data_IF_822231298278
#
_entry.id   IF_822231298278
#
_cell.length_a   1.000
_cell.length_b   1.000
_cell.length_c   1.000
_cell.angle_alpha   90.00
_cell.angle_beta   90.00
_cell.angle_gamma   90.00
#
_symmetry.space_group_name_H-M   'P 1'
#
loop_
_entity.id
_entity.type
_entity.pdbx_description
1 polymer ?
#
# COMPACT_ATOMS: atom_id res chain seq x y z
N UNK A 1 27.73 -8.32 8.32
CA UNK A 1 26.52 -9.16 8.31
C UNK A 1 26.16 -9.89 7.32
N UNK A 2 25.65 -10.84 7.30
CA UNK A 2 25.09 -11.65 6.20
C UNK A 2 23.90 -11.86 6.08
N UNK A 3 23.90 -11.22 4.48
CA UNK A 3 22.33 -10.32 4.10
C UNK A 3 20.93 -11.63 4.70
N UNK A 4 20.52 -10.94 5.31
CA UNK A 4 18.91 -11.05 5.83
C UNK A 4 18.18 -11.64 4.87
N UNK A 5 17.64 -12.99 4.38
CA UNK A 5 17.00 -14.28 3.58
C UNK A 5 15.19 -13.04 3.78
N UNK A 6 15.04 -12.29 4.21
CA UNK A 6 13.79 -11.68 4.34
C UNK A 6 13.33 -9.88 3.78
N UNK A 7 14.82 -9.66 3.84
CA UNK A 7 15.21 -8.24 3.53
C UNK A 7 15.85 -7.82 2.18
N UNK A 8 14.97 -8.26 0.87
CA UNK A 8 16.20 -8.31 -0.06
C UNK A 8 16.61 -6.58 -0.92
N UNK A 9 15.27 -5.75 -0.14
CA UNK A 9 15.59 -4.26 -0.21
C UNK A 9 16.85 -3.86 0.54
N UNK A 10 17.95 -3.62 -0.52
CA UNK A 10 19.01 -2.94 0.04
C UNK A 10 19.16 -1.70 1.41
N UNK A 11 17.73 -0.97 1.45
CA UNK A 11 17.43 -0.27 2.63
C UNK A 11 16.66 -0.58 3.33
N UNK A 12 16.81 -1.61 3.27
CA UNK A 12 15.72 -2.31 4.77
C UNK A 12 16.64 -3.46 5.37
N UNK A 13 18.32 -3.77 4.72
CA UNK A 13 19.10 -4.07 5.55
C UNK A 13 19.37 -4.32 6.84
N UNK A 14 19.37 -3.52 7.65
CA UNK A 14 19.71 -3.04 8.80
C UNK A 14 18.29 -3.31 9.86
N UNK A 15 16.50 -3.22 8.84
CA UNK A 15 14.91 -3.80 9.56
C UNK A 15 15.54 -5.06 10.27
N UNK A 16 15.25 -5.19 11.50
CA UNK A 16 14.37 -6.56 12.01
C UNK A 16 13.29 -7.33 11.08
N UNK A 17 13.46 -8.33 11.18
CA UNK A 17 12.18 -9.25 10.16
C UNK A 17 10.93 -9.28 11.18
N UNK A 18 9.83 -8.80 10.45
CA UNK A 18 8.28 -9.17 11.04
C UNK A 18 8.30 -10.38 11.79
N UNK A 19 7.59 -9.63 13.04
CA UNK A 19 6.94 -11.15 13.40
C UNK A 19 5.55 -11.57 13.26
N UNK A 20 5.28 -11.39 12.25
CA UNK A 20 3.96 -11.84 11.61
C UNK A 20 4.34 -13.05 10.84
N UNK A 21 3.64 -14.14 11.27
CA UNK A 21 3.44 -15.37 10.50
C UNK A 21 3.48 -14.70 8.73
N UNK A 22 3.92 -15.88 8.17
CA UNK A 22 3.82 -15.28 6.67
C UNK A 22 2.48 -15.28 6.29
N UNK A 23 1.34 -16.41 6.45
CA UNK A 23 0.55 -16.53 6.11
C UNK A 23 -0.58 -15.45 5.84
N UNK A 24 0.00 -14.49 6.85
CA UNK A 24 -0.71 -12.81 7.33
C UNK A 24 -0.21 -11.81 6.61
N UNK A 25 0.89 -11.82 6.33
CA UNK A 25 1.69 -11.09 5.21
C UNK A 25 1.00 -11.34 3.97
N UNK A 26 0.98 -12.38 3.83
CA UNK A 26 0.26 -12.86 2.39
C UNK A 26 -0.96 -12.48 2.30
N UNK A 27 -1.93 -12.37 3.71
CA UNK A 27 -3.15 -11.70 3.27
C UNK A 27 -3.19 -10.43 3.42
N UNK A 28 -2.66 -10.09 4.16
CA UNK A 28 -2.32 -8.38 4.22
C UNK A 28 -1.79 -7.73 2.79
N UNK A 29 -1.13 -8.40 1.86
CA UNK A 29 -0.79 -7.65 0.54
C UNK A 29 -1.88 -8.26 -0.13
N UNK A 30 -2.62 -9.46 -0.72
CA UNK A 30 -3.73 -9.77 -0.73
C UNK A 30 -4.92 -8.86 -0.50
N UNK A 31 -5.23 -8.50 0.57
CA UNK A 31 -6.43 -7.19 1.11
C UNK A 31 -5.34 -5.82 -0.05
N UNK A 32 -4.22 -5.34 -0.20
CA UNK A 32 -3.66 -4.54 -0.76
C UNK A 32 -4.19 -4.99 -2.48
N UNK A 33 -3.76 -5.73 -3.08
CA UNK A 33 -4.54 -6.21 -4.56
C UNK A 33 -5.53 -6.40 -5.19
N UNK A 34 -6.85 -6.54 -4.02
CA UNK A 34 -8.12 -6.86 -4.06
C UNK A 34 -8.49 -4.98 -4.12
N UNK A 35 -7.89 -4.47 -2.99
CA UNK A 35 -8.31 -3.18 -3.12
C UNK A 35 -7.65 -1.94 -4.03
N UNK A 36 -7.09 -2.47 -4.94
CA UNK A 36 -6.04 -2.17 -6.00
C UNK A 36 -6.95 -2.34 -7.37
N UNK A 37 -7.54 -4.08 -7.40
CA UNK A 37 -8.69 -4.53 -8.21
C UNK A 37 -9.60 -3.48 -8.33
N UNK A 38 -10.55 -3.64 -7.42
CA UNK A 38 -11.53 -2.48 -7.09
C UNK A 38 -11.64 -1.00 -7.38
N UNK A 39 -10.35 -0.37 -7.34
CA UNK A 39 -10.78 0.98 -7.27
C UNK A 39 -10.12 0.86 -9.08
N UNK A 40 -9.59 -0.39 -10.04
CA UNK A 40 -9.39 -0.24 -11.33
C UNK A 40 -10.80 -0.17 -11.78
N UNK A 41 -11.78 -1.33 -11.52
CA UNK A 41 -12.87 -1.76 -11.59
C UNK A 41 -14.02 -0.24 -11.43
N UNK A 42 -13.82 0.28 -10.50
CA UNK A 42 -14.77 1.55 -10.25
C UNK A 42 -13.80 2.70 -11.39
N UNK A 43 -12.78 2.83 -11.23
CA UNK A 43 -12.20 3.94 -12.62
C UNK A 43 -12.38 3.63 -14.24
N UNK A 44 -12.66 2.19 -14.47
CA UNK A 44 -13.38 1.47 -15.58
C UNK A 44 -14.77 1.79 -15.54
N UNK A 45 -15.56 1.88 -14.53
CA UNK A 45 -16.96 2.13 -14.83
C UNK A 45 -17.45 3.43 -14.96
N UNK A 46 -16.77 4.25 -14.80
CA UNK A 46 -16.75 5.87 -14.73
C UNK A 46 -17.18 6.31 -13.10
N UNK A 47 -16.79 5.61 -11.68
CA UNK A 47 -17.01 5.72 -10.90
C UNK A 47 -15.31 6.33 -10.01
N UNK A 48 -15.22 7.43 -10.82
CA UNK A 48 -14.27 8.50 -10.08
C UNK A 48 -13.84 8.38 -8.89
N UNK A 49 -14.85 9.09 -8.49
CA UNK A 49 -14.94 9.28 -7.00
C UNK A 49 -14.86 7.70 -5.75
N UNK A 50 -15.46 6.95 -6.17
CA UNK A 50 -15.10 5.33 -5.82
C UNK A 50 -13.78 4.94 -5.81
N UNK A 51 -13.26 5.10 -7.47
CA UNK A 51 -12.27 4.43 -7.66
C UNK A 51 -11.10 5.55 -6.76
N UNK A 52 -11.11 6.72 -6.81
CA UNK A 52 -10.27 7.59 -5.97
C UNK A 52 -10.19 7.47 -4.68
N UNK A 53 -11.32 7.31 -4.06
CA UNK A 53 -11.00 6.84 -2.23
C UNK A 53 -10.42 5.50 -1.91
N UNK A 54 -11.09 4.44 -3.17
CA UNK A 54 -10.41 3.33 -2.86
C UNK A 54 -9.32 2.89 -3.00
N UNK A 55 -8.61 3.74 -3.90
CA UNK A 55 -6.95 3.62 -4.45
C UNK A 55 -6.75 4.42 -3.10
N UNK A 56 -7.19 5.38 -2.54
CA UNK A 56 -6.33 6.32 -1.56
C UNK A 56 -6.44 5.39 -0.46
N UNK A 57 -7.88 4.87 0.19
CA UNK A 57 -7.42 3.37 1.03
C UNK A 57 -6.48 2.50 1.07
N UNK A 58 -6.54 2.07 -0.46
CA UNK A 58 -5.41 1.01 -0.72
C UNK A 58 -4.02 1.40 -0.49
N UNK A 59 -3.57 2.50 -1.01
CA UNK A 59 -2.19 3.22 -0.38
C UNK A 59 -2.43 3.30 0.76
N UNK A 60 -2.94 3.93 1.91
CA UNK A 60 -3.01 3.84 3.14
C UNK A 60 -2.74 2.33 3.93
N UNK A 61 -3.77 1.31 3.10
CA UNK A 61 -3.04 0.22 3.12
C UNK A 61 -1.60 -0.43 2.99
N UNK A 62 -1.51 -0.21 2.26
CA UNK A 62 0.46 -0.50 1.87
C UNK A 62 1.29 0.10 2.37
N UNK A 63 0.60 1.64 3.24
CA UNK A 63 1.43 2.03 3.99
C UNK A 63 1.91 0.91 5.54
N UNK A 64 0.65 0.61 5.77
CA UNK A 64 0.36 -0.30 6.88
C UNK A 64 0.81 -1.87 6.60
N UNK A 65 1.08 -2.23 5.37
CA UNK A 65 2.00 -3.47 4.91
C UNK A 65 3.26 -2.94 4.92
N UNK A 66 3.64 -2.27 4.65
CA UNK A 66 5.07 -1.72 4.38
C UNK A 66 5.70 -1.27 5.96
N UNK A 67 5.23 -1.10 6.71
CA UNK A 67 5.68 -1.52 8.49
C UNK A 67 5.71 -2.58 8.78
N UNK A 68 4.50 -3.31 8.77
CA UNK A 68 4.32 -4.85 9.27
C UNK A 68 4.49 -5.80 8.66
N UNK A 69 5.36 -6.12 7.34
CA UNK A 69 5.48 -7.31 6.60
C UNK A 69 6.89 -6.97 5.84
N UNK A 70 7.54 -7.87 5.85
CA UNK A 70 8.74 -7.88 5.20
C UNK A 70 8.94 -7.74 3.33
N UNK A 71 9.87 -6.74 3.38
CA UNK A 71 10.56 -6.29 2.05
C UNK A 71 10.62 -7.16 0.85
N UNK A 72 10.92 -8.89 1.25
CA UNK A 72 10.82 -9.75 0.64
C UNK A 72 9.23 -10.16 -0.46
N UNK A 73 8.61 -10.10 0.72
CA UNK A 73 7.28 -10.34 0.58
C UNK A 73 6.76 -9.20 -0.14
N UNK A 74 6.67 -8.33 0.25
CA UNK A 74 6.30 -7.13 -0.55
C UNK A 74 6.93 -6.59 -1.93
N UNK A 75 7.72 -6.77 -2.09
CA UNK A 75 8.40 -7.05 -3.59
C UNK A 75 9.01 -5.93 -3.92
N UNK A 76 8.09 -5.88 -5.37
CA UNK A 76 8.20 -4.59 -6.59
C UNK A 76 7.96 -3.53 -5.36
N UNK A 77 6.81 -3.67 -4.14
CA UNK A 77 6.20 -2.41 -3.94
C UNK A 77 7.24 -1.71 -2.71
N UNK A 78 8.27 -1.88 -2.55
CA UNK A 78 9.52 -1.98 -1.70
C UNK A 78 10.07 -1.40 -2.79
N UNK A 79 10.31 0.04 -2.93
CA UNK A 79 10.93 0.35 -3.77
C UNK A 79 12.25 1.06 -3.13
N UNK A 80 12.38 2.19 -2.16
CA UNK A 80 13.01 2.80 -1.63
C UNK A 80 13.09 2.55 -0.17
N UNK A 81 13.36 3.22 0.87
CA UNK A 81 13.26 2.98 2.62
C UNK A 81 11.79 2.32 2.50
N UNK A 82 11.90 1.96 3.57
CA UNK A 82 10.67 1.53 4.61
C UNK A 82 9.76 2.84 4.60
N UNK A 83 10.77 3.97 5.52
CA UNK A 83 10.44 5.43 5.92
C UNK A 83 9.92 6.16 4.68
N UNK A 84 10.60 6.77 3.77
CA UNK A 84 9.91 6.92 2.23
C UNK A 84 8.96 6.45 2.08
N UNK A 85 8.64 4.97 1.51
CA UNK A 85 7.56 4.28 1.03
C UNK A 85 6.05 4.83 1.73
N UNK A 86 6.37 4.61 3.40
CA UNK A 86 5.39 4.53 4.08
C UNK A 86 5.11 6.09 4.01
N UNK A 87 5.63 7.14 4.23
CA UNK A 87 5.69 8.77 4.08
C UNK A 87 4.56 9.13 3.06
N UNK A 88 5.31 8.17 1.09
CA UNK A 88 4.93 8.30 0.60
C UNK A 88 3.43 8.16 0.42
N UNK A 89 3.41 7.04 0.26
CA UNK A 89 2.00 6.04 0.56
C UNK A 89 0.63 7.30 1.40
N UNK A 90 1.42 7.21 2.73
CA UNK A 90 0.91 8.13 3.34
C UNK A 90 0.07 9.51 2.64
N UNK A 91 0.77 9.84 2.27
CA UNK A 91 0.54 11.80 1.94
C UNK A 91 0.04 11.51 0.75
N UNK A 92 0.45 10.62 -0.33
CA UNK A 92 -0.20 10.17 -1.63
C UNK A 92 -1.41 9.57 -1.14
N UNK A 93 -1.97 8.66 -0.62
CA UNK A 93 -3.40 7.99 -0.52
C UNK A 93 -4.05 8.77 0.55
N UNK A 94 -3.70 9.72 1.66
CA UNK A 94 -4.51 10.34 2.22
C UNK A 94 -5.28 11.45 1.62
N UNK A 95 -4.05 12.22 0.79
CA UNK A 95 -4.43 13.09 -0.24
C UNK A 95 -5.65 13.00 -1.59
N UNK A 96 -5.44 12.02 -1.71
CA UNK A 96 -6.33 10.94 -2.86
C UNK A 96 -7.65 11.08 -2.05
N UNK A 97 -7.61 10.79 -1.03
CA UNK A 97 -8.94 10.34 -0.14
C UNK A 97 -9.75 11.87 0.04
N UNK A 98 -8.93 12.61 0.40
CA UNK A 98 -9.51 13.65 0.98
C UNK A 98 -9.83 14.89 -0.37
N UNK A 99 -9.28 14.89 -1.03
CA UNK A 99 -9.60 15.63 -2.57
C UNK A 99 -10.66 14.64 -3.28
N UNK A 100 -11.42 13.57 -2.69
CA UNK A 100 -12.12 13.00 -3.65
C UNK A 100 -13.09 12.91 -2.63
N UNK A 101 -13.36 13.38 -1.57
CA UNK A 101 -14.07 13.51 -0.52
C UNK A 101 -14.89 14.77 -0.51
N UNK A 102 -13.51 15.75 -0.36
CA UNK A 102 -13.81 17.49 -0.49
C UNK A 102 -14.56 17.77 -2.04
N UNK A 103 -14.35 16.99 -2.76
CA UNK A 103 -15.43 17.47 -4.28
C UNK A 103 -16.74 17.45 -4.08
N UNK A 104 -17.39 18.59 -4.51
CA UNK A 104 -19.56 18.15 -4.21
C UNK A 104 -19.36 16.68 -5.42
N UNK A 105 -20.37 15.91 -4.92
CA UNK A 105 -21.05 14.86 -5.89
C UNK A 105 -22.16 15.98 -7.02
N UNK A 106 -21.69 16.79 -8.03
CA UNK A 106 -22.26 16.63 -9.09
C UNK A 106 -23.39 15.37 -9.56
N UNK A 107 -24.10 14.94 -8.56
CA UNK A 107 -25.10 13.38 -9.34
C UNK A 107 -24.56 12.16 -9.08
N UNK A 108 -23.56 11.64 -8.07
CA UNK A 108 -22.96 9.83 -8.10
C UNK A 108 -23.82 9.76 -6.97
#
# INVERSE_FOLDING_TARGET
>A
MPPSPYLDNPHDATLAPSRLPRGVQCAMLGAFLLGLALSALFAFTEHWRRATVTLGAALLWLALVRLLCDSRLVGIFAVRSRRFDVLFDTLLGGGMAFFALSVDSLGS
#
